data_IF_348345290202
#
_entry.id   IF_348345290202
#
_cell.length_a   1.000
_cell.length_b   1.000
_cell.length_c   1.000
_cell.angle_alpha   90.00
_cell.angle_beta   90.00
_cell.angle_gamma   90.00
#
_symmetry.space_group_name_H-M   'P 1'
#
loop_
_entity.id
_entity.type
_entity.pdbx_description
1 polymer ?
#
# COMPACT_ATOMS: atom_id res chain seq x y z
N UNK A 1 27.27 -4.67 12.29
CA UNK A 1 28.03 -6.10 13.74
C UNK A 1 27.40 -7.10 13.58
N UNK A 2 27.74 -8.36 13.62
CA UNK A 2 27.39 -9.47 13.75
C UNK A 2 26.73 -9.66 15.42
N UNK A 3 25.39 -10.34 15.59
CA UNK A 3 25.49 -10.50 17.02
C UNK A 3 26.23 -11.32 17.52
N UNK A 4 26.56 -11.40 18.69
CA UNK A 4 27.37 -11.35 19.86
C UNK A 4 26.43 -12.47 21.30
N UNK A 5 27.07 -13.92 20.54
CA UNK A 5 26.45 -14.93 21.70
C UNK A 5 27.17 -15.07 23.14
N UNK A 6 26.39 -15.33 23.47
CA UNK A 6 26.72 -15.32 25.60
C UNK A 6 27.27 -16.69 25.72
N UNK A 7 27.76 -16.85 26.98
CA UNK A 7 27.78 -18.53 27.57
C UNK A 7 26.55 -18.06 28.60
N UNK A 8 25.39 -17.45 28.85
CA UNK A 8 24.87 -17.24 29.29
C UNK A 8 23.40 -17.21 28.78
N UNK A 9 22.27 -17.67 29.25
CA UNK A 9 20.91 -17.44 28.25
C UNK A 9 20.52 -16.46 28.87
N UNK A 10 19.63 -15.19 27.81
CA UNK A 10 19.53 -13.95 27.37
C UNK A 10 17.87 -14.28 26.63
N UNK A 11 17.31 -12.90 27.39
CA UNK A 11 15.98 -12.47 27.10
C UNK A 11 16.59 -11.21 25.62
N UNK A 12 16.37 -11.47 24.81
CA UNK A 12 16.18 -10.08 23.97
C UNK A 12 15.16 -9.22 23.11
N UNK A 13 15.33 -8.21 22.82
CA UNK A 13 14.29 -7.66 21.70
C UNK A 13 14.56 -8.02 20.28
N UNK A 14 13.62 -8.59 19.56
CA UNK A 14 14.15 -8.91 17.93
C UNK A 14 13.03 -8.24 17.74
N UNK A 15 12.99 -7.68 16.14
CA UNK A 15 12.70 -7.03 15.53
C UNK A 15 11.96 -8.16 14.37
N UNK A 16 11.08 -8.87 13.82
CA UNK A 16 10.27 -10.13 13.50
C UNK A 16 10.66 -9.45 11.75
N UNK A 17 10.88 -10.45 10.89
CA UNK A 17 11.01 -10.33 9.48
C UNK A 17 10.46 -11.03 8.60
N UNK A 18 9.32 -10.47 7.53
CA UNK A 18 9.09 -11.73 6.80
C UNK A 18 10.19 -12.42 6.21
N UNK A 19 9.80 -13.63 5.94
CA UNK A 19 10.63 -14.78 5.40
C UNK A 19 11.48 -14.50 3.59
N UNK A 20 10.40 -14.20 2.97
CA UNK A 20 10.36 -13.32 1.25
C UNK A 20 10.67 -12.30 0.96
N UNK A 21 10.48 -11.59 1.96
CA UNK A 21 10.74 -9.63 1.26
C UNK A 21 11.52 -9.40 2.85
N UNK A 22 12.20 -9.83 3.49
CA UNK A 22 12.25 -9.16 4.63
C UNK A 22 12.01 -7.42 5.13
N UNK A 23 10.10 -7.89 5.01
CA UNK A 23 9.71 -6.45 5.47
C UNK A 23 9.28 -6.67 7.25
N UNK A 24 9.58 -5.80 7.72
CA UNK A 24 9.30 -5.77 9.13
C UNK A 24 7.99 -6.29 10.07
N UNK A 25 7.41 -7.14 10.17
CA UNK A 25 6.19 -7.63 11.01
C UNK A 25 6.06 -7.46 12.42
N UNK A 26 6.82 -6.99 12.94
CA UNK A 26 6.75 -6.76 14.46
C UNK A 26 7.81 -7.05 15.60
N UNK A 27 7.63 -6.33 16.57
CA UNK A 27 8.80 -6.66 17.96
C UNK A 27 8.50 -7.90 18.58
N UNK A 28 9.30 -8.93 19.44
CA UNK A 28 9.07 -9.56 20.30
C UNK A 28 10.01 -9.35 21.13
N UNK A 29 10.06 -10.36 22.05
CA UNK A 29 11.35 -10.59 22.78
C UNK A 29 11.71 -12.55 22.20
N UNK A 30 12.53 -12.51 22.10
CA UNK A 30 13.33 -13.98 22.26
C UNK A 30 14.02 -14.19 23.30
N UNK A 31 14.19 -15.52 23.43
CA UNK A 31 14.38 -16.26 24.70
C UNK A 31 15.67 -16.99 23.71
N UNK A 32 17.29 -16.61 24.12
CA UNK A 32 18.92 -17.16 23.32
C UNK A 32 19.28 -17.74 24.28
N UNK A 33 19.30 -19.18 24.09
CA UNK A 33 19.69 -20.40 25.31
C UNK A 33 21.55 -19.54 24.77
N UNK A 34 22.75 -20.26 26.14
CA UNK A 34 23.67 -20.40 25.65
C UNK A 34 24.61 -21.16 24.43
N UNK A 35 25.00 -19.74 24.12
CA UNK A 35 26.13 -20.31 22.73
C UNK A 35 24.73 -20.37 20.91
N UNK A 36 24.12 -20.14 21.39
CA UNK A 36 22.97 -19.82 20.30
C UNK A 36 22.94 -18.43 19.42
N UNK A 37 22.61 -18.14 18.85
CA UNK A 37 22.44 -16.66 17.77
C UNK A 37 21.06 -16.74 17.36
N UNK A 38 20.91 -15.40 17.18
CA UNK A 38 18.63 -15.40 16.53
C UNK A 38 18.29 -16.33 15.97
N UNK A 39 17.09 -16.07 16.09
CA UNK A 39 16.00 -16.83 15.58
C UNK A 39 16.28 -16.47 14.21
N UNK A 40 15.72 -17.61 13.19
CA UNK A 40 15.85 -16.88 11.37
C UNK A 40 15.16 -15.65 11.42
N UNK A 41 15.25 -15.29 10.47
CA UNK A 41 13.74 -14.38 10.18
C UNK A 41 13.99 -13.15 10.98
N UNK A 42 14.51 -12.58 11.63
CA UNK A 42 14.73 -11.51 12.86
C UNK A 42 16.51 -11.05 12.86
N UNK A 43 15.61 -9.64 13.35
CA UNK A 43 17.34 -8.81 13.77
C UNK A 43 17.20 -8.14 15.13
N UNK A 44 18.38 -7.59 15.70
CA UNK A 44 18.32 -7.01 17.24
C UNK A 44 18.06 -5.68 16.79
N UNK A 45 18.37 -5.28 15.41
CA UNK A 45 18.19 -3.59 15.13
C UNK A 45 17.32 -2.87 14.95
N UNK A 46 16.92 -2.08 15.74
CA UNK A 46 15.50 -1.19 15.75
C UNK A 46 15.35 -0.90 14.63
N UNK A 47 14.33 -1.06 13.86
CA UNK A 47 13.73 -0.32 12.78
C UNK A 47 13.57 0.81 12.92
N UNK A 48 13.64 2.02 11.66
CA UNK A 48 13.63 3.65 12.07
C UNK A 48 11.88 3.61 12.49
N UNK A 49 11.86 5.31 12.43
CA UNK A 49 10.25 5.86 12.74
C UNK A 49 10.11 5.14 11.16
N UNK A 50 8.68 4.06 10.86
CA UNK A 50 7.54 4.53 10.16
C UNK A 50 7.05 4.99 9.52
N UNK A 51 6.87 5.95 8.74
CA UNK A 51 5.68 6.89 8.42
C UNK A 51 4.39 6.21 8.07
N UNK A 52 3.52 6.28 7.80
CA UNK A 52 2.19 6.15 7.00
C UNK A 52 2.69 6.00 5.42
N UNK A 53 2.08 5.06 5.28
CA UNK A 53 1.98 4.20 4.00
C UNK A 53 3.60 3.91 3.45
N UNK A 54 4.18 3.46 4.36
CA UNK A 54 5.62 3.20 4.25
C UNK A 54 6.16 1.50 5.13
N UNK A 55 6.85 0.60 4.40
CA UNK A 55 6.94 -0.30 5.53
C UNK A 55 9.18 -0.08 5.46
N UNK A 56 9.11 -0.48 6.45
CA UNK A 56 10.77 -1.17 7.21
C UNK A 56 11.28 -2.24 6.19
N UNK A 57 12.23 -2.84 5.06
CA UNK A 57 12.99 -3.73 4.37
C UNK A 57 14.41 -3.90 5.46
N UNK A 58 14.63 -4.77 6.11
CA UNK A 58 16.08 -4.62 6.39
C UNK A 58 16.64 -5.34 5.36
N UNK A 59 18.09 -4.75 5.11
CA UNK A 59 19.23 -5.87 4.32
C UNK A 59 19.98 -6.11 5.23
N UNK A 60 20.16 -7.59 5.08
CA UNK A 60 21.13 -8.88 5.72
C UNK A 60 22.30 -8.61 5.52
N UNK A 61 22.76 -7.86 4.48
CA UNK A 61 24.13 -7.82 3.88
C UNK A 61 24.70 -6.79 4.31
N UNK A 62 24.29 -5.73 4.34
CA UNK A 62 24.31 -4.49 5.05
C UNK A 62 23.90 -4.63 6.11
N UNK A 63 23.58 -5.31 6.91
CA UNK A 63 22.66 -4.78 8.43
C UNK A 63 22.33 -3.32 8.29
N UNK A 64 21.02 -2.92 7.25
CA UNK A 64 20.85 -1.79 7.24
C UNK A 64 19.18 -1.83 7.30
N UNK A 65 18.42 -0.62 7.55
CA UNK A 65 16.95 -0.43 7.13
C UNK A 65 16.70 0.22 5.91
N UNK A 66 15.94 -0.02 5.12
CA UNK A 66 15.50 0.46 4.08
C UNK A 66 13.79 0.90 4.03
N UNK A 67 13.64 2.89 4.27
CA UNK A 67 12.06 2.76 4.12
C UNK A 67 11.44 2.49 2.49
N UNK A 68 11.01 1.67 2.29
CA UNK A 68 9.43 1.21 1.10
C UNK A 68 8.14 2.46 1.57
N UNK A 69 7.90 2.77 0.47
CA UNK A 69 6.49 3.61 -0.15
C UNK A 69 5.76 1.71 0.16
N UNK A 70 4.72 1.99 0.78
CA UNK A 70 3.64 0.75 0.62
C UNK A 70 2.16 0.91 1.32
N UNK A 71 1.30 1.27 0.41
CA UNK A 71 0.07 2.00 -0.06
C UNK A 71 -0.72 0.78 0.40
N UNK A 72 -0.31 -0.61 0.55
CA UNK A 72 -1.43 -1.63 0.48
C UNK A 72 -2.52 -1.57 1.62
N UNK A 73 -3.45 -1.86 1.63
CA UNK A 73 -4.76 -2.22 2.31
C UNK A 73 -5.38 -1.07 2.18
N UNK A 74 -5.21 0.17 1.22
CA UNK A 74 -5.73 1.68 0.56
C UNK A 74 -6.54 1.76 -0.63
N UNK A 75 -7.42 1.98 -0.73
CA UNK A 75 -8.44 2.08 -1.54
C UNK A 75 -8.56 3.70 -2.33
N UNK A 76 -8.03 3.42 -4.06
CA UNK A 76 -7.77 4.48 -4.25
C UNK A 76 -9.08 4.67 -5.63
N UNK A 77 -8.94 5.99 -6.49
CA UNK A 77 -9.86 5.45 -8.25
C UNK A 77 -8.86 5.98 -9.46
N UNK A 78 -8.76 5.20 -10.23
CA UNK A 78 -8.44 5.33 -11.05
C UNK A 78 -8.68 6.58 -11.92
N UNK A 79 -8.24 7.51 -12.70
CA UNK A 79 -8.32 8.88 -12.79
C UNK A 79 -8.85 9.14 -14.36
N UNK A 80 -8.92 8.15 -14.77
CA UNK A 80 -9.64 7.51 -16.04
C UNK A 80 -10.66 7.04 -16.26
N UNK A 81 -10.98 6.48 -15.09
CA UNK A 81 -12.99 6.22 -15.17
C UNK A 81 -13.42 6.24 -14.03
N UNK A 82 -12.52 6.48 -12.83
CA UNK A 82 -13.15 6.48 -11.48
C UNK A 82 -13.46 5.19 -11.02
N UNK A 83 -13.14 4.31 -11.30
CA UNK A 83 -13.01 3.27 -10.78
C UNK A 83 -12.45 3.15 -9.46
N UNK A 84 -12.78 1.86 -8.48
CA UNK A 84 -11.90 2.11 -7.33
C UNK A 84 -11.14 0.82 -7.82
N UNK A 85 -9.96 1.07 -6.62
CA UNK A 85 -8.87 0.56 -7.16
C UNK A 85 -8.14 0.12 -5.92
N UNK A 86 -8.64 -1.36 -5.15
CA UNK A 86 -7.45 -1.50 -3.87
C UNK A 86 -5.68 -1.72 -4.30
N UNK A 87 -5.03 -1.26 -3.24
CA UNK A 87 -3.47 -1.28 -3.45
C UNK A 87 -3.42 -2.78 -2.36
N UNK A 88 -3.00 -3.52 -3.17
CA UNK A 88 -2.99 -5.30 -2.80
C UNK A 88 -0.95 -5.55 -2.42
N UNK A 89 -0.01 -4.67 -3.35
CA UNK A 89 1.08 -4.80 -3.68
C UNK A 89 2.02 -3.66 -2.82
N UNK A 90 3.28 -4.20 -2.52
CA UNK A 90 3.94 -2.87 -1.99
C UNK A 90 4.39 -1.82 -2.78
N UNK A 91 4.84 -0.67 -2.43
CA UNK A 91 5.01 0.26 -3.55
C UNK A 91 4.40 1.68 -3.47
N UNK A 92 5.24 1.91 -3.98
CA UNK A 92 4.45 3.36 -4.73
C UNK A 92 3.04 3.39 -5.45
N UNK A 93 1.98 4.36 -5.44
CA UNK A 93 0.94 4.56 -5.81
C UNK A 93 0.87 4.66 -7.06
N UNK A 94 0.52 4.04 -8.01
CA UNK A 94 0.30 3.92 -9.75
C UNK A 94 -0.31 5.34 -10.09
N UNK A 95 0.61 5.43 -11.15
CA UNK A 95 0.59 6.81 -11.86
C UNK A 95 -1.10 7.87 -11.99
N UNK A 96 -1.97 7.08 -12.40
CA UNK A 96 -3.53 7.06 -12.84
C UNK A 96 -4.12 6.92 -11.91
N UNK A 97 -4.16 6.58 -10.36
CA UNK A 97 -4.87 7.10 -9.19
C UNK A 97 -5.15 8.49 -8.25
N UNK A 98 -6.15 8.40 -7.46
CA UNK A 98 -5.59 9.50 -6.83
C UNK A 98 -7.17 8.92 -5.39
N UNK A 99 -6.61 9.30 -4.37
CA UNK A 99 -7.16 8.99 -3.37
C UNK A 99 -8.26 9.75 -3.06
N UNK A 100 -8.77 10.95 -3.85
CA UNK A 100 -10.06 11.35 -3.93
C UNK A 100 -11.27 10.60 -4.65
N UNK A 101 -12.55 10.39 -3.93
CA UNK A 101 -13.33 9.63 -5.12
C UNK A 101 -14.18 10.68 -5.79
N UNK A 102 -14.71 10.26 -6.91
CA UNK A 102 -15.98 10.70 -7.33
C UNK A 102 -16.82 11.28 -6.76
N UNK A 103 -17.49 12.18 -7.12
CA UNK A 103 -18.99 12.31 -6.11
C UNK A 103 -20.23 12.05 -6.83
N UNK A 104 -20.22 11.46 -8.29
CA UNK A 104 -20.87 11.41 -9.04
C UNK A 104 -20.88 10.76 -10.56
N UNK A 105 -21.98 10.42 -11.33
CA UNK A 105 -21.89 9.70 -12.13
C UNK A 105 -20.86 10.20 -13.29
N UNK A 106 -21.20 11.46 -13.76
CA UNK A 106 -20.47 11.77 -15.35
C UNK A 106 -19.66 13.19 -14.57
N UNK A 107 -18.31 11.99 -13.79
CA UNK A 107 -17.33 13.11 -13.86
C UNK A 107 -16.15 12.64 -14.41
N UNK A 108 -15.20 13.57 -14.54
CA UNK A 108 -13.55 13.62 -15.30
C UNK A 108 -12.89 14.40 -14.43
N UNK A 109 -11.57 13.33 -14.21
CA UNK A 109 -10.66 13.98 -13.47
C UNK A 109 -9.57 14.97 -14.13
N UNK A 110 -10.16 16.44 -13.53
CA UNK A 110 -9.04 17.40 -13.58
C UNK A 110 -7.64 17.77 -13.34
N UNK A 111 -6.48 16.91 -13.70
CA UNK A 111 -5.28 16.73 -12.86
C UNK A 111 -4.57 18.01 -12.87
N UNK A 112 -5.07 18.99 -13.22
CA UNK A 112 -4.44 20.35 -12.79
C UNK A 112 -4.87 21.02 -11.79
N UNK A 113 -6.48 20.60 -11.53
CA UNK A 113 -7.06 20.99 -9.92
C UNK A 113 -6.79 19.66 -9.26
N UNK A 114 -6.48 18.60 -9.86
CA UNK A 114 -6.56 17.01 -8.83
C UNK A 114 -8.13 17.19 -8.00
N UNK A 115 -8.95 17.46 -8.65
CA UNK A 115 -10.17 17.37 -8.62
C UNK A 115 -11.32 16.90 -9.47
N UNK A 116 -12.18 15.70 -8.95
CA UNK A 116 -13.25 15.43 -10.45
C UNK A 116 -14.21 16.58 -10.64
N UNK A 117 -14.16 16.77 -11.36
CA UNK A 117 -15.27 17.77 -12.74
C UNK A 117 -16.23 17.08 -13.29
N UNK A 118 -17.69 17.56 -13.52
CA UNK A 118 -18.58 17.22 -14.09
C UNK A 118 -18.25 17.20 -15.81
N UNK A 119 -18.54 15.99 -16.62
CA UNK A 119 -18.04 15.49 -17.77
C UNK A 119 -19.30 16.26 -18.55
N UNK A 120 -19.89 17.24 -18.68
CA UNK A 120 -21.43 17.62 -19.58
C UNK A 120 -21.31 16.78 -20.59
N UNK A 121 -20.37 16.70 -21.13
CA UNK A 121 -20.51 15.88 -22.70
C UNK A 121 -20.96 14.29 -22.67
N UNK A 122 -20.10 13.64 -21.46
CA UNK A 122 -20.58 12.37 -20.80
C UNK A 122 -21.99 12.08 -20.54
N UNK A 123 -22.38 13.27 -19.85
CA UNK A 123 -23.95 13.13 -19.16
C UNK A 123 -24.98 13.85 -20.38
N UNK A 124 -24.56 14.70 -21.23
CA UNK A 124 -25.39 14.91 -22.49
C UNK A 124 -25.90 13.37 -23.42
N UNK A 125 -24.55 12.81 -23.75
CA UNK A 125 -24.36 11.73 -24.58
C UNK A 125 -25.15 10.66 -23.75
N UNK A 126 -25.40 10.35 -22.42
CA UNK A 126 -26.46 9.11 -22.01
C UNK A 126 -27.85 10.02 -21.68
N UNK A 127 -28.26 11.11 -21.49
CA UNK A 127 -29.50 11.53 -21.56
C UNK A 127 -30.11 11.60 -23.85
N UNK A 128 -28.90 11.73 -24.10
CA UNK A 128 -29.41 11.28 -25.53
C UNK A 128 -29.56 9.59 -25.73
N UNK A 129 -28.88 8.94 -25.10
CA UNK A 129 -29.21 7.56 -25.29
C UNK A 129 -30.28 7.06 -24.63
N UNK A 130 -30.61 7.79 -23.84
CA UNK A 130 -31.76 7.29 -22.74
C UNK A 130 -32.99 7.18 -23.25
N UNK A 131 -32.97 9.06 -24.56
CA UNK A 131 -34.31 9.68 -25.34
C UNK A 131 -34.58 8.33 -26.33
N UNK A 132 -33.10 8.40 -26.91
CA UNK A 132 -33.40 6.98 -27.94
C UNK A 132 -34.00 5.82 -27.63
N UNK A 133 -33.39 5.08 -26.50
CA UNK A 133 -34.18 3.97 -26.00
C UNK A 133 -35.61 3.75 -25.78
N UNK A 134 -35.98 4.95 -24.71
CA UNK A 134 -37.16 5.44 -24.30
C UNK A 134 -38.42 5.32 -25.30
N UNK A 135 -37.50 6.00 -26.52
CA UNK A 135 -38.74 6.74 -27.77
C UNK A 135 -38.94 4.68 -28.76
N UNK A 136 -37.31 4.01 -28.62
CA UNK A 136 -37.55 2.93 -28.98
C UNK A 136 -38.67 1.96 -28.85
N UNK A 137 -38.50 1.84 -27.53
CA UNK A 137 -39.32 1.21 -26.21
C UNK A 137 -41.13 1.33 -26.68
N UNK A 138 -41.24 2.88 -26.72
CA UNK A 138 -43.08 3.00 -26.90
C UNK A 138 -43.14 3.04 -28.06
N UNK A 139 -42.02 2.97 -29.26
CA UNK A 139 -42.82 2.73 -30.69
C UNK A 139 -42.89 0.91 -30.64
N UNK A 140 -42.64 -0.13 -29.79
CA UNK A 140 -42.60 -1.54 -29.95
C UNK A 140 -44.42 -1.99 -29.51
#
# INVERSE_FOLDING_TARGET
MTFKMSEQAQTIKIFNLRSDTNEFIGAGDAYIPPHTGLPANCTDLAPPDIPSSHIAVFDAETQTWSLQEDHRGETVYDTTTGNQVYISEPGPLPENVTSVSPVGEYQKWDGKAKVWVKDEAAEKAAQLRQAEETKNRLLQ
#
